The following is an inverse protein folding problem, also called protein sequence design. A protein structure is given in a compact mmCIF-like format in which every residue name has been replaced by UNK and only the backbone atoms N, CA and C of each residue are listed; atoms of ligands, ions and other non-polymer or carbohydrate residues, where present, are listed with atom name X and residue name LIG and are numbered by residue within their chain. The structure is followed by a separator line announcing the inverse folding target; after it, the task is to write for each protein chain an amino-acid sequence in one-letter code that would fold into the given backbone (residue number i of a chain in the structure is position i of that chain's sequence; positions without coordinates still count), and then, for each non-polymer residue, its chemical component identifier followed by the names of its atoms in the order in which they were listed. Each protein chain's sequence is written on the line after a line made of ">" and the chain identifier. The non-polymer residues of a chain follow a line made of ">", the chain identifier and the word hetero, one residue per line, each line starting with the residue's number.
data_IF_913701396937
#
_entry.id   IF_913701396937
#
_cell.length_a   1.000
_cell.length_b   1.000
_cell.length_c   1.000
_cell.angle_alpha   90.00
_cell.angle_beta   90.00
_cell.angle_gamma   90.00
#
_symmetry.space_group_name_H-M   'P 1'
#
loop_
_entity.id
_entity.type
_entity.pdbx_description
1 polymer ?
#
# COMPACT_ATOMS: atom_id res chain seq x y z
N UNK A 1 22.59 39.62 18.81
CA UNK A 1 22.58 38.88 19.98
C UNK A 1 21.96 37.83 19.70
N UNK A 2 22.16 36.40 19.88
CA UNK A 2 21.79 34.80 19.60
C UNK A 2 21.45 34.59 21.01
N UNK A 3 20.71 34.10 21.39
CA UNK A 3 20.48 33.73 22.59
C UNK A 3 20.65 32.08 22.49
N UNK A 4 21.65 31.54 22.84
CA UNK A 4 21.77 29.65 23.10
C UNK A 4 20.98 29.14 23.84
N UNK A 5 20.00 27.96 23.34
CA UNK A 5 19.19 27.58 24.21
C UNK A 5 20.08 26.11 24.67
N UNK A 6 20.66 25.55 26.20
CA UNK A 6 21.19 24.83 26.58
C UNK A 6 20.22 23.73 26.63
N UNK A 7 20.30 22.07 25.89
CA UNK A 7 19.62 21.70 26.59
C UNK A 7 20.46 20.32 27.48
N UNK A 8 19.58 20.80 28.87
CA UNK A 8 19.74 19.76 29.50
C UNK A 8 19.13 18.31 29.26
N UNK A 9 20.35 17.65 29.63
CA UNK A 9 20.06 15.76 28.94
C UNK A 9 19.70 15.23 30.54
N UNK A 10 18.16 14.46 30.84
CA UNK A 10 18.00 13.45 32.00
C UNK A 10 18.75 12.73 32.26
N UNK A 11 19.46 12.91 33.64
CA UNK A 11 20.48 11.72 34.39
C UNK A 11 19.74 10.73 34.70
N UNK A 12 19.93 9.08 34.36
CA UNK A 12 20.17 8.36 35.53
C UNK A 12 18.80 7.73 35.80
N UNK A 13 18.71 6.21 35.25
CA UNK A 13 18.28 5.31 35.79
C UNK A 13 18.99 4.34 36.19
N UNK A 14 18.60 4.61 37.59
CA UNK A 14 19.53 3.19 38.20
C UNK A 14 18.84 1.84 38.07
N UNK A 15 19.70 0.93 37.60
CA UNK A 15 19.21 -0.23 37.98
C UNK A 15 19.67 -0.69 38.93
N UNK A 16 18.56 -1.37 40.09
CA UNK A 16 18.61 -2.25 41.21
C UNK A 16 18.92 -3.18 41.06
N UNK A 17 20.01 -3.86 41.23
CA UNK A 17 20.75 -5.68 41.41
C UNK A 17 19.89 -6.18 42.12
N UNK A 18 18.79 -6.75 42.11
CA UNK A 18 18.16 -7.88 43.51
C UNK A 18 18.99 -9.50 42.69
N UNK A 19 19.93 -9.64 43.40
CA UNK A 19 20.80 -10.63 43.91
C UNK A 19 20.13 -11.61 44.77
N UNK A 20 18.95 -12.54 44.18
CA UNK A 20 18.36 -13.30 45.26
C UNK A 20 19.27 -15.01 44.85
N UNK A 21 19.65 -15.28 45.69
CA UNK A 21 20.00 -16.60 45.61
C UNK A 21 19.21 -17.74 46.57
N UNK A 22 17.94 -18.04 45.25
CA UNK A 22 16.95 -19.21 45.65
C UNK A 22 17.74 -20.49 45.43
N UNK A 23 18.72 -21.37 46.40
CA UNK A 23 18.87 -22.86 46.18
C UNK A 23 17.65 -23.77 46.59
N UNK A 24 16.68 -24.25 45.95
CA UNK A 24 15.91 -24.92 45.80
C UNK A 24 15.66 -26.21 44.51
N UNK A 25 15.94 -27.30 45.02
CA UNK A 25 16.33 -27.89 43.89
C UNK A 25 14.60 -28.71 43.66
N UNK A 26 14.58 -28.08 42.27
CA UNK A 26 13.16 -28.00 41.89
C UNK A 26 12.58 -29.71 41.59
N UNK A 27 11.83 -30.69 41.93
CA UNK A 27 11.22 -31.70 41.41
C UNK A 27 11.08 -32.16 40.27
N UNK A 28 11.87 -33.09 39.73
CA UNK A 28 11.91 -33.50 37.87
C UNK A 28 10.39 -33.07 37.33
N UNK A 29 9.42 -33.36 38.15
CA UNK A 29 7.82 -33.13 37.67
C UNK A 29 7.70 -31.68 36.88
N UNK A 30 8.28 -30.76 37.43
CA UNK A 30 8.35 -29.06 37.10
C UNK A 30 8.78 -28.70 36.16
N UNK A 31 10.03 -29.56 35.76
CA UNK A 31 10.75 -29.46 34.38
C UNK A 31 9.44 -29.76 33.17
N UNK A 32 9.20 -31.10 33.75
CA UNK A 32 7.82 -31.79 32.67
C UNK A 32 6.69 -30.22 31.91
N UNK A 33 5.95 -29.72 33.29
CA UNK A 33 5.35 -28.76 32.81
C UNK A 33 5.55 -27.66 32.11
N UNK A 34 6.77 -27.35 32.23
CA UNK A 34 7.51 -25.95 31.75
C UNK A 34 7.57 -26.07 30.27
N UNK A 35 8.36 -27.25 30.14
CA UNK A 35 8.68 -27.83 28.76
C UNK A 35 7.05 -27.56 28.07
N UNK A 36 6.39 -28.46 28.29
CA UNK A 36 5.39 -28.51 27.35
C UNK A 36 4.39 -27.98 27.35
N UNK A 37 4.60 -26.43 28.19
CA UNK A 37 3.98 -25.36 28.25
C UNK A 37 4.94 -24.22 26.66
N UNK A 38 6.29 -24.48 27.05
CA UNK A 38 6.92 -24.00 25.88
C UNK A 38 6.89 -24.53 24.53
N UNK A 39 6.10 -25.86 24.61
CA UNK A 39 6.29 -26.17 23.40
C UNK A 39 4.82 -26.03 22.58
N UNK A 40 3.82 -25.78 23.37
CA UNK A 40 1.95 -25.14 23.48
C UNK A 40 2.57 -23.69 23.11
N UNK A 41 3.27 -22.90 23.58
CA UNK A 41 3.42 -21.28 23.04
C UNK A 41 3.84 -21.42 21.75
N UNK A 42 5.43 -22.23 21.34
CA UNK A 42 5.89 -22.14 19.85
C UNK A 42 4.96 -22.61 19.01
N UNK A 43 4.16 -23.58 19.17
CA UNK A 43 3.04 -24.22 18.07
C UNK A 43 1.79 -22.96 17.70
N UNK A 44 1.93 -22.24 18.32
CA UNK A 44 0.84 -20.29 18.13
C UNK A 44 1.50 -19.81 17.71
N UNK A 45 2.76 -19.64 17.35
CA UNK A 45 3.24 -18.25 16.24
C UNK A 45 3.72 -18.61 14.88
N UNK A 46 2.93 -20.15 14.21
CA UNK A 46 3.28 -20.65 12.92
C UNK A 46 2.21 -20.44 12.31
N UNK A 47 1.03 -19.54 13.00
CA UNK A 47 -0.39 -19.80 11.86
C UNK A 47 -0.24 -18.37 11.46
N UNK A 48 0.53 -17.20 11.45
CA UNK A 48 0.13 -15.68 10.98
C UNK A 48 1.02 -15.75 9.60
N UNK A 49 0.77 -16.98 8.83
CA UNK A 49 1.08 -16.12 7.41
C UNK A 49 0.06 -15.89 6.86
N UNK A 50 -0.11 -13.85 6.69
CA UNK A 50 -1.02 -13.47 6.61
C UNK A 50 -0.93 -14.11 4.83
N UNK A 51 -1.87 -14.39 4.44
CA UNK A 51 -2.32 -14.59 3.03
C UNK A 51 -2.35 -13.85 2.23
N UNK A 52 -1.01 -13.17 1.55
CA UNK A 52 -1.14 -12.57 0.73
C UNK A 52 -1.73 -12.70 -0.29
N UNK A 53 -2.99 -12.08 -0.82
CA UNK A 53 -3.69 -12.78 -1.65
C UNK A 53 -3.13 -12.18 -3.55
N UNK A 54 -2.46 -14.04 -3.52
CA UNK A 54 -1.94 -13.85 -4.85
C UNK A 54 -2.75 -13.77 -5.98
N UNK A 55 -3.69 -12.40 -6.15
CA UNK A 55 -4.30 -12.40 -7.13
C UNK A 55 -3.57 -12.38 -8.22
N UNK A 56 -3.65 -12.57 -8.96
CA UNK A 56 -2.78 -12.80 -10.58
C UNK A 56 -3.51 -12.01 -11.62
N UNK A 57 -3.56 -11.07 -12.15
CA UNK A 57 -3.57 -9.90 -12.88
C UNK A 57 -3.11 -10.15 -14.39
N UNK A 58 -4.00 -9.93 -15.29
CA UNK A 58 -3.67 -10.52 -16.44
C UNK A 58 -2.54 -9.44 -17.13
N UNK A 59 -1.67 -9.90 -17.77
CA UNK A 59 -0.21 -9.08 -18.09
C UNK A 59 -0.98 -8.41 -19.60
N UNK A 60 -0.48 -7.39 -19.45
CA UNK A 60 -0.69 -6.31 -21.46
C UNK A 60 0.06 -7.25 -22.20
N UNK A 61 -1.08 -7.29 -23.15
CA UNK A 61 -1.08 -8.73 -24.45
C UNK A 61 -1.19 -7.77 -25.80
N UNK A 62 -1.44 -8.61 -27.04
CA UNK A 62 -1.29 -8.08 -27.84
C UNK A 62 -2.76 -7.39 -28.51
N UNK A 63 -3.49 -7.60 -27.83
CA UNK A 63 -4.98 -7.14 -27.60
C UNK A 63 -5.36 -5.71 -26.79
N UNK A 64 -4.46 -5.49 -26.04
CA UNK A 64 -4.46 -4.48 -25.08
C UNK A 64 -4.42 -3.03 -25.78
N UNK A 65 -5.18 -1.97 -25.22
CA UNK A 65 -5.11 -0.48 -25.92
C UNK A 65 -4.17 0.20 -25.01
N UNK A 66 -3.07 0.70 -25.48
CA UNK A 66 -1.98 1.72 -25.04
C UNK A 66 -2.61 3.31 -25.43
N UNK A 67 -2.69 4.06 -24.09
CA UNK A 67 -2.75 4.83 -24.11
C UNK A 67 -1.68 6.31 -23.51
N UNK A 68 -0.53 7.07 -24.02
CA UNK A 68 0.34 7.52 -23.49
C UNK A 68 -0.13 9.61 -23.50
N UNK A 69 0.12 9.98 -22.46
CA UNK A 69 -0.31 11.75 -22.58
C UNK A 69 -0.36 12.07 -20.61
N UNK A 70 -0.50 12.96 -20.83
CA UNK A 70 -0.13 13.77 -18.92
C UNK A 70 -1.66 13.72 -18.42
N UNK A 71 -1.53 13.33 -16.91
CA UNK A 71 -2.61 13.29 -15.90
C UNK A 71 -2.23 14.76 -15.32
N UNK A 72 -3.36 15.50 -15.14
CA UNK A 72 -3.60 15.93 -13.75
C UNK A 72 -4.35 15.99 -12.90
N UNK A 73 -4.22 15.18 -11.87
CA UNK A 73 -4.81 15.45 -10.62
C UNK A 73 -5.08 16.31 -9.65
N UNK A 74 -6.24 16.57 -9.77
CA UNK A 74 -6.23 18.10 -7.97
C UNK A 74 -7.25 17.19 -7.00
N UNK A 75 -6.82 17.88 -6.11
CA UNK A 75 -7.82 17.22 -4.58
C UNK A 75 -7.70 19.16 -4.34
N UNK A 76 -8.49 19.06 -2.98
CA UNK A 76 -8.40 20.32 -2.08
C UNK A 76 -7.02 20.69 -1.91
N UNK A 77 -6.40 19.74 -1.80
CA UNK A 77 -4.95 19.72 -0.84
C UNK A 77 -3.91 20.04 -1.52
N UNK A 78 -3.56 19.64 -3.18
CA UNK A 78 -2.27 19.21 -3.76
C UNK A 78 -3.38 18.96 -5.14
N UNK A 79 -1.98 19.21 -5.88
CA UNK A 79 -2.04 19.01 -7.86
C UNK A 79 -1.19 18.55 -8.02
N UNK A 80 -0.87 17.10 -8.73
CA UNK A 80 -0.35 16.16 -9.35
C UNK A 80 -0.16 16.16 -10.68
N UNK A 81 0.75 16.82 -11.16
CA UNK A 81 1.01 16.33 -13.05
C UNK A 81 1.78 15.29 -13.18
N UNK A 82 1.85 14.45 -14.08
CA UNK A 82 2.83 13.56 -14.49
C UNK A 82 2.85 13.01 -15.83
N UNK A 83 3.28 12.01 -16.23
CA UNK A 83 3.24 11.47 -17.82
C UNK A 83 2.34 10.08 -16.94
N UNK A 84 1.19 9.80 -18.12
CA UNK A 84 0.28 9.34 -17.78
C UNK A 84 0.67 7.94 -18.61
N UNK A 85 0.96 6.51 -18.50
CA UNK A 85 0.49 5.38 -19.31
C UNK A 85 -0.51 4.15 -18.39
N UNK A 86 -1.36 4.34 -19.45
CA UNK A 86 -2.71 3.69 -19.20
C UNK A 86 -2.99 2.27 -20.44
N UNK A 87 -2.87 1.58 -19.88
CA UNK A 87 -3.55 0.35 -20.57
C UNK A 87 -4.77 -0.57 -20.18
N UNK A 88 -5.25 -0.93 -21.15
CA UNK A 88 -6.36 -1.39 -20.95
C UNK A 88 -7.05 -2.39 -21.76
N UNK A 89 -7.81 -3.42 -21.42
CA UNK A 89 -8.09 -4.64 -22.30
C UNK A 89 -9.99 -4.56 -22.19
N UNK A 90 -10.08 -4.94 -23.81
CA UNK A 90 -11.98 -5.15 -23.71
C UNK A 90 -12.23 -6.20 -22.52
N UNK A 91 -11.41 -7.53 -22.14
CA UNK A 91 -12.14 -8.07 -20.63
C UNK A 91 -11.98 -7.33 -19.45
N UNK A 92 -11.81 -6.50 -19.56
CA UNK A 92 -11.64 -4.96 -18.26
C UNK A 92 -10.47 -5.40 -17.26
N UNK A 93 -9.36 -5.58 -17.67
CA UNK A 93 -7.93 -5.39 -17.08
C UNK A 93 -7.06 -4.01 -17.57
N UNK A 94 -7.29 -3.03 -16.73
CA UNK A 94 -6.76 -1.75 -16.80
C UNK A 94 -5.68 -1.94 -15.88
N UNK A 95 -4.61 -1.46 -16.35
CA UNK A 95 -3.03 -0.91 -15.56
C UNK A 95 -2.60 0.78 -16.05
N UNK A 96 -2.43 1.37 -14.87
CA UNK A 96 -2.16 2.74 -15.08
C UNK A 96 -0.87 2.96 -14.44
N UNK A 97 0.01 3.88 -15.05
CA UNK A 97 1.20 3.90 -14.78
C UNK A 97 1.33 5.63 -14.60
N UNK A 98 1.83 6.26 -13.19
CA UNK A 98 2.11 7.63 -13.82
C UNK A 98 3.51 8.41 -13.21
N UNK A 99 4.41 8.76 -14.06
CA UNK A 99 5.44 9.39 -14.07
C UNK A 99 5.72 10.65 -14.21
N UNK A 100 7.28 10.76 -13.42
CA UNK A 100 7.69 12.21 -13.32
C UNK A 100 8.95 12.30 -13.88
N UNK A 101 8.93 12.84 -15.23
CA UNK A 101 9.82 12.00 -15.89
C UNK A 101 10.77 10.79 -15.98
N UNK A 102 11.80 10.42 -16.72
CA UNK A 102 12.09 9.07 -16.76
C UNK A 102 13.03 8.21 -15.42
N UNK A 103 12.31 7.42 -15.15
CA UNK A 103 12.28 6.75 -13.87
C UNK A 103 11.90 6.62 -12.38
N UNK A 104 10.77 7.98 -12.79
CA UNK A 104 10.00 7.98 -11.47
C UNK A 104 8.53 7.39 -11.23
N UNK A 105 8.40 6.94 -10.85
CA UNK A 105 7.22 6.10 -10.57
C UNK A 105 6.42 6.85 -9.72
N UNK A 106 5.08 7.99 -10.04
CA UNK A 106 4.26 7.93 -8.80
C UNK A 106 3.29 7.42 -8.04
N UNK A 107 2.68 7.07 -8.99
CA UNK A 107 1.84 5.61 -9.00
C UNK A 107 1.72 4.81 -10.01
N UNK A 108 1.17 3.67 -9.40
CA UNK A 108 0.78 2.24 -10.01
C UNK A 108 -0.48 1.37 -9.58
N UNK A 109 -1.20 1.56 -10.92
CA UNK A 109 -2.90 0.83 -10.26
C UNK A 109 -2.94 -0.10 -11.53
N UNK A 110 -3.18 -1.67 -10.88
CA UNK A 110 -3.71 -2.40 -11.58
C UNK A 110 -5.17 -3.27 -10.98
N UNK A 111 -5.81 -3.33 -12.14
CA UNK A 111 -7.10 -3.44 -11.86
C UNK A 111 -8.05 -4.56 -12.82
N UNK A 112 -8.70 -5.24 -12.32
CA UNK A 112 -9.77 -5.92 -12.93
C UNK A 112 -11.35 -5.72 -12.37
N UNK A 113 -12.14 -6.79 -12.64
CA UNK A 113 -13.59 -6.68 -12.13
C UNK A 113 -14.14 -6.67 -11.22
N UNK A 114 -12.39 -7.21 -9.97
CA UNK A 114 -12.93 -8.29 -8.95
C UNK A 114 -11.50 -7.36 -7.74
N UNK A 115 -10.45 -7.31 -8.36
CA UNK A 115 -9.20 -6.87 -7.71
C UNK A 115 -8.94 -5.29 -8.23
N UNK A 116 -8.09 -5.01 -7.04
CA UNK A 116 -7.31 -3.94 -7.56
C UNK A 116 -5.76 -4.25 -6.38
N UNK A 117 -5.29 -3.51 -7.49
CA UNK A 117 -3.95 -3.07 -6.22
C UNK A 117 -3.22 -1.45 -7.07
N UNK A 118 -2.90 -0.95 -5.92
CA UNK A 118 -2.38 0.67 -5.84
C UNK A 118 -1.41 0.85 -5.12
N UNK A 119 -0.14 1.46 -6.19
CA UNK A 119 0.67 1.67 -5.27
C UNK A 119 1.08 3.45 -5.53
N UNK A 120 1.23 4.07 -4.23
CA UNK A 120 1.47 5.49 -4.50
C UNK A 120 2.57 6.23 -4.03
N UNK A 121 3.30 5.98 -4.31
CA UNK A 121 5.13 6.10 -4.36
C UNK A 121 4.95 7.80 -2.95
N UNK A 122 4.24 8.98 -3.88
CA UNK A 122 3.82 10.46 -3.43
C UNK A 122 3.60 10.31 -2.44
N UNK A 123 2.73 9.23 -1.80
CA UNK A 123 1.98 9.60 -0.48
C UNK A 123 2.09 8.00 -0.02
N UNK A 124 3.06 7.63 0.12
CA UNK A 124 3.42 5.92 0.51
C UNK A 124 2.62 4.74 1.00
N UNK A 125 1.52 5.31 0.04
CA UNK A 125 0.22 4.31 0.56
C UNK A 125 0.66 3.08 -0.79
N UNK A 126 0.05 1.86 -0.39
CA UNK A 126 0.23 0.43 -0.82
C UNK A 126 -1.30 0.34 -0.50
N UNK A 127 -1.96 -0.10 -1.55
CA UNK A 127 -3.46 -0.96 -0.92
C UNK A 127 -3.29 -2.63 -2.04
N UNK A 128 -4.19 -3.39 -1.53
CA UNK A 128 -4.31 -4.27 -2.85
C UNK A 128 -5.25 -5.12 -1.98
N UNK A 129 -6.42 -5.46 -2.37
CA UNK A 129 -7.71 -6.26 -2.55
C UNK A 129 -9.10 -6.07 -3.13
N UNK A 130 -10.16 -6.96 -3.03
CA UNK A 130 -11.19 -6.95 -3.94
C UNK A 130 -12.12 -5.47 -3.89
N UNK A 131 -12.13 -5.00 -4.94
CA UNK A 131 -12.71 -3.91 -5.45
C UNK A 131 -13.90 -3.18 -4.32
N UNK A 132 -14.89 -3.90 -3.96
CA UNK A 132 -15.70 -3.21 -3.46
C UNK A 132 -14.91 -3.09 -2.17
N UNK A 133 -14.15 -4.00 -1.60
CA UNK A 133 -13.63 -3.11 -0.22
C UNK A 133 -12.84 -2.17 -0.12
N UNK A 134 -12.70 -1.77 -1.34
CA UNK A 134 -11.35 -0.53 -1.17
C UNK A 134 -11.89 0.67 -0.54
N UNK A 135 -10.87 1.46 0.51
CA UNK A 135 -11.07 2.81 0.93
C UNK A 135 -11.63 3.33 0.05
N UNK A 136 -12.54 4.87 0.45
CA UNK A 136 -13.01 5.46 -0.01
C UNK A 136 -12.18 6.22 -0.87
N UNK A 137 -11.06 7.05 -0.10
CA UNK A 137 -10.24 7.17 -0.79
C UNK A 137 -9.10 6.91 -1.81
N UNK A 138 -9.60 5.77 -2.28
CA UNK A 138 -9.13 5.45 -3.18
C UNK A 138 -10.41 5.27 -4.52
N UNK A 139 -11.26 5.30 -4.36
CA UNK A 139 -12.69 4.91 -5.42
C UNK A 139 -12.56 6.11 -6.41
N UNK A 140 -11.96 7.06 -6.94
CA UNK A 140 -11.81 7.56 -7.37
C UNK A 140 -10.73 7.58 -8.44
N UNK A 141 -9.51 6.65 -8.45
CA UNK A 141 -8.81 6.09 -8.69
C UNK A 141 -9.09 4.82 -9.66
N UNK A 142 -9.94 3.83 -8.83
CA UNK A 142 -10.64 2.89 -9.21
C UNK A 142 -12.07 2.84 -10.02
N UNK A 143 -12.25 4.22 -10.06
CA UNK A 143 -13.68 4.74 -11.12
C UNK A 143 -12.80 4.84 -12.37
N UNK A 144 -11.30 5.11 -12.65
CA UNK A 144 -11.25 5.37 -13.48
C UNK A 144 -11.08 4.56 -14.78
N UNK A 145 -11.03 3.20 -14.67
CA UNK A 145 -11.18 1.95 -15.43
C UNK A 145 -12.32 2.08 -16.06
N UNK A 146 -13.26 2.11 -15.59
CA UNK A 146 -14.80 2.09 -15.83
C UNK A 146 -14.80 3.44 -17.10
N UNK A 147 -13.78 4.55 -16.37
CA UNK A 147 -14.48 5.98 -17.92
C UNK A 147 -13.70 5.10 -18.86
N UNK A 148 -12.48 4.42 -19.19
CA UNK A 148 -11.48 4.47 -19.51
C UNK A 148 -12.24 3.09 -21.08
N UNK A 149 -12.99 2.25 -20.36
CA UNK A 149 -13.59 1.15 -20.87
C UNK A 149 -14.68 1.90 -21.78
N UNK A 150 -15.50 2.62 -20.87
CA UNK A 150 -16.41 3.58 -21.87
C UNK A 150 -16.22 3.95 -22.77
N UNK A 151 -15.31 4.95 -22.97
CA UNK A 151 -15.10 5.96 -23.61
C UNK A 151 -13.57 5.85 -24.15
N UNK A 152 -13.06 4.64 -25.09
CA UNK A 152 -11.62 4.14 -24.72
C UNK A 152 -10.90 4.85 -26.28
N UNK A 153 -11.24 5.90 -27.51
CA UNK A 153 -11.07 6.78 -27.83
C UNK A 153 -10.84 7.87 -27.92
N UNK A 154 -11.53 8.25 -26.33
CA UNK A 154 -11.28 9.85 -26.36
C UNK A 154 -9.77 10.49 -26.35
N UNK A 155 -9.45 11.41 -26.42
CA UNK A 155 -7.80 12.29 -26.73
C UNK A 155 -7.96 13.21 -25.01
N UNK A 156 -8.85 13.34 -24.44
CA UNK A 156 -9.32 14.43 -23.53
C UNK A 156 -10.20 13.38 -22.98
N UNK A 157 -9.58 13.04 -21.71
CA UNK A 157 -10.45 12.51 -20.37
C UNK A 157 -10.76 13.21 -18.68
N UNK A 158 -12.06 13.50 -18.78
CA UNK A 158 -12.38 14.29 -17.72
C UNK A 158 -13.29 13.63 -16.54
N UNK A 159 -12.26 13.29 -15.45
CA UNK A 159 -13.27 12.60 -14.19
C UNK A 159 -13.30 13.07 -12.83
N UNK A 160 -14.08 13.14 -12.19
CA UNK A 160 -14.32 13.65 -11.04
C UNK A 160 -15.10 12.89 -9.86
N UNK A 161 -14.84 12.25 -8.97
CA UNK A 161 -15.35 11.77 -7.73
C UNK A 161 -14.89 12.24 -6.55
N UNK A 162 -15.80 12.61 -5.47
CA UNK A 162 -15.63 12.44 -4.38
C UNK A 162 -14.37 13.53 -3.78
N UNK A 163 -14.50 14.71 -4.36
CA UNK A 163 -14.10 15.89 -4.33
C UNK A 163 -12.38 15.71 -4.60
N UNK A 164 -11.95 14.32 -5.58
CA UNK A 164 -10.84 14.65 -6.56
C UNK A 164 -11.30 14.86 -8.31
N UNK A 165 -10.20 15.37 -8.93
CA UNK A 165 -10.31 15.69 -10.10
C UNK A 165 -9.62 14.72 -11.22
N UNK A 166 -9.99 14.15 -12.09
CA UNK A 166 -8.58 13.84 -12.52
C UNK A 166 -8.85 13.96 -14.26
N UNK A 167 -7.93 14.67 -15.39
CA UNK A 167 -7.31 15.62 -16.54
C UNK A 167 -6.82 14.59 -16.96
N UNK A 168 -6.80 13.97 -18.18
CA UNK A 168 -6.20 13.18 -18.75
C UNK A 168 -5.97 13.97 -20.17
N UNK A 169 -4.70 14.07 -21.06
CA UNK A 169 -4.76 14.36 -22.91
C UNK A 169 -4.12 13.29 -22.96
N UNK A 170 -4.24 13.46 -24.28
CA UNK A 170 -3.50 11.81 -24.72
C UNK A 170 -2.86 12.68 -26.40
#
# INVERSE_FOLDING_TARGET
>A
MYAREEYAAPTGVRLSRCSAFYKHAAPAALNAVVAFAMLAIGSSCLTSCASVSQHQFAEPAAGWQTKTGQLMYRTAKATLIGEALVRFSKSGDFKLTVSKGPGITLLSLRQDAAFAEINASFTGQHWSGPTASAPSQLRGWLGLRDQFLREPNQKTLRYASDGESFLFRF
#
